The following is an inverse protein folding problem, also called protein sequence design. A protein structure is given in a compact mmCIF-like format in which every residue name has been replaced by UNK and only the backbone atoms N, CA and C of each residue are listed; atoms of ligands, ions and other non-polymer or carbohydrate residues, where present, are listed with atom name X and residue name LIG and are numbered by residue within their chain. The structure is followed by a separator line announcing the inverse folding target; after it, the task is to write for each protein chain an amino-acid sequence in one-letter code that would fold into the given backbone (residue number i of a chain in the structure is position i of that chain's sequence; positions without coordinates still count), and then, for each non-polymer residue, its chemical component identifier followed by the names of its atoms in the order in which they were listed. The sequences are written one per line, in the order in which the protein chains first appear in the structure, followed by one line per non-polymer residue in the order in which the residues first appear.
data_IF_801554735498
#
_entry.id   IF_801554735498
#
_cell.length_a   1.000
_cell.length_b   1.000
_cell.length_c   1.000
_cell.angle_alpha   90.00
_cell.angle_beta   90.00
_cell.angle_gamma   90.00
#
_symmetry.space_group_name_H-M   'P 1'
#
loop_
_entity.id
_entity.type
_entity.pdbx_description
1 polymer ?
#
# COMPACT_ATOMS: atom_id res chain seq x y z
N UNK A 1 2.73 15.09 30.34
CA UNK A 1 1.58 14.34 29.53
C UNK A 1 2.35 15.03 28.37
N UNK A 2 3.33 14.22 27.61
CA UNK A 2 3.68 15.02 26.29
C UNK A 2 2.98 14.38 25.19
N UNK A 3 2.11 15.64 24.60
CA UNK A 3 1.68 16.13 23.38
C UNK A 3 2.81 16.48 22.45
N UNK A 4 3.65 15.35 22.29
CA UNK A 4 4.83 16.16 21.95
C UNK A 4 4.64 15.65 20.24
N UNK A 5 3.97 16.79 19.78
CA UNK A 5 4.00 16.41 17.81
C UNK A 5 3.29 15.79 17.04
N UNK A 6 1.89 15.42 17.77
CA UNK A 6 0.95 14.47 17.17
C UNK A 6 0.20 15.40 15.64
N UNK A 7 1.33 16.04 14.91
CA UNK A 7 0.72 16.82 13.88
C UNK A 7 -0.02 16.14 12.81
N UNK A 8 -1.30 16.17 12.00
CA UNK A 8 -2.34 15.90 11.60
C UNK A 8 -1.95 15.34 9.97
N UNK A 9 -0.77 16.52 9.51
CA UNK A 9 -0.17 16.73 8.19
C UNK A 9 -0.08 15.66 7.79
N UNK A 10 0.79 14.30 8.69
CA UNK A 10 1.27 13.55 7.99
C UNK A 10 -0.28 12.57 7.24
N UNK A 11 -1.37 12.53 7.80
CA UNK A 11 -2.52 11.81 8.07
C UNK A 11 -3.12 12.29 6.90
N UNK A 12 -2.99 13.73 6.72
CA UNK A 12 -4.25 14.64 6.03
C UNK A 12 -3.31 14.24 4.29
N UNK A 13 -1.82 14.12 4.25
CA UNK A 13 -1.57 14.33 2.97
C UNK A 13 -1.75 12.05 2.56
N UNK A 14 -1.62 11.53 3.27
CA UNK A 14 -2.17 10.01 3.23
C UNK A 14 -3.51 9.72 2.62
N UNK A 15 -4.34 10.53 3.22
CA UNK A 15 -5.54 10.80 3.22
C UNK A 15 -6.19 11.25 2.03
N UNK A 16 -5.27 13.12 1.65
CA UNK A 16 -5.30 13.59 0.30
C UNK A 16 -5.21 12.70 -0.60
N UNK A 17 -3.73 11.41 -0.74
CA UNK A 17 -3.43 10.90 -2.43
C UNK A 17 -3.92 9.45 -2.36
N UNK A 18 -4.95 9.34 -1.14
CA UNK A 18 -5.70 8.14 -1.69
C UNK A 18 -7.29 8.84 -1.91
N UNK A 19 -7.38 9.87 -1.63
CA UNK A 19 -8.85 10.40 -2.77
C UNK A 19 -8.24 10.70 -3.92
N UNK A 20 -6.86 11.30 -4.29
CA UNK A 20 -6.66 11.19 -5.92
C UNK A 20 -6.75 10.21 -6.26
N UNK A 21 -5.80 9.56 -6.05
CA UNK A 21 -6.03 8.08 -6.34
C UNK A 21 -7.54 7.57 -6.75
N UNK A 22 -8.17 6.99 -5.98
CA UNK A 22 -9.67 7.29 -6.24
C UNK A 22 -10.53 7.78 -6.88
N UNK A 23 -9.85 9.04 -7.27
CA UNK A 23 -10.34 10.01 -8.53
C UNK A 23 -9.84 9.24 -9.84
N UNK A 24 -8.39 9.29 -9.83
CA UNK A 24 -8.12 8.71 -11.26
C UNK A 24 -8.43 7.08 -12.11
N UNK A 25 -9.04 6.60 -10.61
CA UNK A 25 -9.07 4.62 -10.42
C UNK A 25 -10.83 4.62 -11.04
N UNK A 26 -11.25 5.40 -12.11
CA UNK A 26 -12.58 5.40 -12.58
C UNK A 26 -12.40 3.89 -13.52
N UNK A 27 -13.28 3.26 -13.17
CA UNK A 27 -13.08 1.40 -13.65
C UNK A 27 -12.96 0.37 -12.85
N UNK A 28 -12.38 0.56 -11.39
CA UNK A 28 -12.27 -0.54 -10.54
C UNK A 28 -13.64 -1.03 -10.50
N UNK A 29 -14.05 -2.10 -10.78
CA UNK A 29 -15.34 -3.12 -10.48
C UNK A 29 -15.23 -3.68 -9.17
N UNK A 30 -13.91 -3.73 -8.78
CA UNK A 30 -13.25 -4.60 -7.43
C UNK A 30 -13.03 -3.68 -6.41
N UNK A 31 -13.53 -3.37 -5.44
CA UNK A 31 -12.57 -3.13 -4.10
C UNK A 31 -10.57 -3.30 -4.12
N UNK A 32 -10.78 -4.73 -4.31
CA UNK A 32 -9.17 -5.20 -4.51
C UNK A 32 -8.49 -4.38 -4.98
N UNK A 33 -9.28 -4.36 -6.79
CA UNK A 33 -7.85 -3.96 -7.10
C UNK A 33 -7.89 -1.97 -7.24
N UNK A 34 -8.27 -1.36 -5.93
CA UNK A 34 -8.01 -0.30 -5.75
C UNK A 34 -7.46 -0.19 -4.55
N UNK A 35 -7.32 -1.30 -4.06
CA UNK A 35 -6.43 -1.74 -2.86
C UNK A 35 -5.26 -1.94 -3.12
N UNK A 36 -5.37 -2.90 -4.10
CA UNK A 36 -3.61 -3.00 -4.57
C UNK A 36 -2.83 -2.00 -5.07
N UNK A 37 -3.86 -1.14 -6.11
CA UNK A 37 -2.95 0.18 -6.55
C UNK A 37 -2.58 1.16 -5.34
N UNK A 38 -3.19 1.16 -4.19
CA UNK A 38 -2.63 1.81 -2.95
C UNK A 38 -1.26 1.16 -2.54
N UNK A 39 -1.55 -0.23 -2.11
CA UNK A 39 -0.16 -0.76 -1.51
C UNK A 39 1.18 -0.32 -2.52
N UNK A 40 0.98 -0.75 -3.94
CA UNK A 40 2.06 -0.53 -4.71
C UNK A 40 2.25 1.02 -4.72
N UNK A 41 1.54 1.90 -4.86
CA UNK A 41 1.59 3.29 -4.64
C UNK A 41 2.83 3.88 -3.47
N UNK A 42 1.89 3.41 -2.23
CA UNK A 42 2.77 3.67 -0.91
C UNK A 42 4.05 2.87 -0.69
N UNK A 43 4.51 1.64 -2.29
CA UNK A 43 5.53 0.44 -1.75
C UNK A 43 4.90 -0.05 -0.49
N UNK A 44 3.98 -0.56 -0.23
CA UNK A 44 3.53 -1.33 1.11
C UNK A 44 3.60 -2.91 0.25
N UNK A 45 3.19 -2.95 -0.62
CA UNK A 45 3.23 -4.35 -1.24
C UNK A 45 4.07 -5.17 -0.77
N UNK A 46 4.10 -6.12 -0.26
CA UNK A 46 4.87 -7.65 0.28
C UNK A 46 4.79 -8.27 -0.22
N UNK A 47 5.89 -9.04 -1.20
CA UNK A 47 5.38 -10.26 -2.12
C UNK A 47 5.89 -11.03 -0.95
N UNK A 48 4.68 -11.78 -0.45
CA UNK A 48 5.05 -12.84 0.34
C UNK A 48 6.13 -14.04 -0.17
N UNK A 49 6.97 -13.70 0.26
CA UNK A 49 8.39 -15.13 -0.43
C UNK A 49 7.64 -16.63 0.12
N UNK A 50 7.08 -16.91 -1.17
CA UNK A 50 6.62 -18.53 -1.16
C UNK A 50 7.59 -19.35 -0.37
N UNK A 51 7.35 -20.02 1.07
CA UNK A 51 8.30 -20.96 1.56
C UNK A 51 8.27 -22.13 0.69
N UNK A 52 8.77 -21.61 -0.22
CA UNK A 52 9.22 -23.01 -1.46
C UNK A 52 10.18 -22.94 -1.99
N UNK A 53 11.41 -22.11 -2.60
CA UNK A 53 12.26 -21.85 -3.12
C UNK A 53 13.78 -22.41 -2.66
N UNK A 54 13.95 -23.29 -1.51
CA UNK A 54 14.82 -23.58 -1.15
C UNK A 54 15.48 -24.59 -1.39
N UNK A 55 14.87 -25.18 -2.25
CA UNK A 55 15.62 -26.67 -2.82
C UNK A 55 15.89 -26.63 -4.28
N UNK A 56 16.80 -25.83 -5.08
CA UNK A 56 17.44 -26.53 -6.33
C UNK A 56 19.36 -26.21 -5.87
N UNK A 57 19.15 -27.84 -5.52
CA UNK A 57 20.48 -27.98 -5.63
C UNK A 57 20.71 -28.57 -7.61
N UNK A 58 21.07 -27.89 -8.08
CA UNK A 58 22.35 -28.09 -9.19
C UNK A 58 23.22 -29.49 -9.09
N UNK A 59 23.29 -30.36 -9.10
CA UNK A 59 24.38 -31.37 -9.43
C UNK A 59 25.59 -30.43 -9.76
#
# INVERSE_FOLDING_TARGET
MDYQNLNNGAIEGINHKIKLIKRVSYGYRNFDFFKNRIFIIFRLYKRDKKKGDSNRNIG
#
